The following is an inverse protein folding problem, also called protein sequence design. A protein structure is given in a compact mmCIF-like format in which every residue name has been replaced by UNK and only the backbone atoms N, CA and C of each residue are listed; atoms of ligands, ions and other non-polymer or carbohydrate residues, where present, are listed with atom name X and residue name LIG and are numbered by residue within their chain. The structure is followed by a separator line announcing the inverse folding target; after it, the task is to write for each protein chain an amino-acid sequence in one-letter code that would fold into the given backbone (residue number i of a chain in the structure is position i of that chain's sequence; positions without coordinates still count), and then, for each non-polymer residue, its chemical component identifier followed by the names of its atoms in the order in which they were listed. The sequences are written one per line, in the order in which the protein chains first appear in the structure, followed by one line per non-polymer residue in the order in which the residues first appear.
data_IF_910740552124
#
_entry.id   IF_910740552124
#
_cell.length_a   1.000
_cell.length_b   1.000
_cell.length_c   1.000
_cell.angle_alpha   90.00
_cell.angle_beta   90.00
_cell.angle_gamma   90.00
#
_symmetry.space_group_name_H-M   'P 1'
#
loop_
_entity.id
_entity.type
_entity.pdbx_description
1 polymer ?
#
# COMPACT_ATOMS: atom_id res chain seq x y z
N UNK A 1 27.92 -2.46 -7.72
CA UNK A 1 26.55 -1.93 -7.39
C UNK A 1 25.95 -1.01 -8.76
N UNK A 2 24.72 -0.82 -9.08
CA UNK A 2 23.91 -0.87 -9.86
C UNK A 2 23.68 0.83 -9.82
N UNK A 3 24.28 1.66 -11.22
CA UNK A 3 23.90 2.84 -10.97
C UNK A 3 22.65 3.18 -10.92
N UNK A 4 21.77 3.40 -10.50
CA UNK A 4 20.14 3.92 -10.07
C UNK A 4 20.06 5.31 -10.97
N UNK A 5 19.37 4.91 -12.29
CA UNK A 5 18.64 6.08 -13.48
C UNK A 5 18.37 7.20 -12.55
N UNK A 6 18.08 8.36 -12.75
CA UNK A 6 18.04 9.38 -12.02
C UNK A 6 16.92 9.72 -12.78
N UNK A 7 17.01 9.32 -14.09
CA UNK A 7 15.94 9.52 -15.16
C UNK A 7 14.06 9.03 -14.59
N UNK A 8 14.36 7.75 -14.00
CA UNK A 8 13.37 6.84 -13.54
C UNK A 8 12.71 7.21 -12.17
N UNK A 9 13.95 7.75 -11.69
CA UNK A 9 13.34 8.13 -10.09
C UNK A 9 12.54 9.92 -10.65
N UNK A 10 12.76 10.76 -11.26
CA UNK A 10 12.38 12.19 -11.76
C UNK A 10 11.09 11.43 -12.16
N UNK A 11 10.82 10.51 -13.21
CA UNK A 11 9.58 10.30 -13.61
C UNK A 11 8.23 9.37 -12.97
N UNK A 12 8.72 8.61 -11.92
CA UNK A 12 7.98 8.71 -10.46
C UNK A 12 7.36 9.53 -9.83
N UNK A 13 8.43 9.96 -9.52
CA UNK A 13 8.10 11.41 -8.38
C UNK A 13 7.22 12.27 -9.67
N UNK A 14 7.21 12.93 -10.64
CA UNK A 14 6.54 13.89 -11.26
C UNK A 14 5.16 12.99 -11.22
N UNK A 15 4.84 11.32 -11.76
CA UNK A 15 3.85 10.85 -12.08
C UNK A 15 3.07 10.93 -10.33
N UNK A 16 3.57 10.44 -9.30
CA UNK A 16 2.84 10.55 -8.21
C UNK A 16 2.97 11.60 -7.51
N UNK A 17 3.25 12.75 -7.92
CA UNK A 17 3.15 14.04 -7.64
C UNK A 17 2.30 14.81 -8.23
N UNK A 18 1.70 14.35 -9.43
CA UNK A 18 0.58 14.46 -10.61
C UNK A 18 -0.56 13.60 -9.84
N UNK A 19 -0.68 12.52 -9.55
CA UNK A 19 -1.45 11.42 -8.84
C UNK A 19 -1.85 12.19 -7.66
N UNK A 20 -1.13 12.02 -6.43
CA UNK A 20 -1.68 12.79 -5.43
C UNK A 20 -2.65 14.29 -5.35
N UNK A 21 -1.64 15.44 -6.48
CA UNK A 21 -2.40 16.39 -6.46
C UNK A 21 -3.74 15.93 -6.70
N UNK A 22 -4.34 15.63 -8.19
CA UNK A 22 -5.53 14.89 -8.92
C UNK A 22 -6.05 14.49 -7.76
N UNK A 23 -5.75 13.78 -6.53
CA UNK A 23 -6.72 12.81 -5.40
C UNK A 23 -6.69 14.23 -4.69
N UNK A 24 -5.96 15.03 -4.06
CA UNK A 24 -6.15 15.90 -3.17
C UNK A 24 -7.50 16.80 -3.78
N UNK A 25 -6.85 17.16 -4.98
CA UNK A 25 -8.29 18.00 -5.50
C UNK A 25 -9.66 17.58 -5.49
N UNK A 26 -9.67 15.92 -5.70
CA UNK A 26 -10.57 15.21 -5.52
C UNK A 26 -11.19 15.28 -4.37
N UNK A 27 -10.36 15.23 -3.14
CA UNK A 27 -10.49 15.16 -1.63
C UNK A 27 -11.54 16.25 -1.62
N UNK A 28 -10.88 17.85 -1.86
CA UNK A 28 -11.49 18.81 -1.71
C UNK A 28 -12.83 19.23 -2.32
N UNK A 29 -13.07 18.69 -3.18
CA UNK A 29 -13.93 18.87 -4.31
C UNK A 29 -15.23 17.88 -3.64
N UNK A 30 -14.92 17.01 -3.04
CA UNK A 30 -15.88 15.69 -2.80
C UNK A 30 -16.08 15.65 -1.40
N UNK A 31 -15.44 16.84 -0.53
CA UNK A 31 -15.67 17.06 1.24
C UNK A 31 -15.41 15.86 1.97
N UNK A 32 -15.26 14.59 1.26
CA UNK A 32 -14.76 13.29 2.51
C UNK A 32 -13.92 13.24 2.86
N UNK A 33 -13.94 14.52 4.03
CA UNK A 33 -12.33 14.58 4.73
C UNK A 33 -11.52 13.48 5.28
N UNK A 34 -12.31 11.96 4.90
CA UNK A 34 -11.63 11.03 5.52
C UNK A 34 -10.79 10.20 4.39
N UNK A 35 -10.81 10.84 3.05
CA UNK A 35 -9.89 10.45 1.92
C UNK A 35 -8.65 11.39 2.26
N UNK A 36 -8.48 11.91 2.92
CA UNK A 36 -7.30 12.46 2.46
C UNK A 36 -6.31 12.03 3.63
N UNK A 37 -6.33 10.46 4.00
CA UNK A 37 -5.34 9.41 4.38
C UNK A 37 -5.03 8.78 2.94
N UNK A 38 -5.35 9.22 2.00
CA UNK A 38 -5.36 8.92 0.68
C UNK A 38 -3.99 9.92 -0.37
N UNK A 39 -4.35 11.07 0.06
CA UNK A 39 -3.65 12.28 0.14
C UNK A 39 -2.19 11.76 1.02
N UNK A 40 -2.07 11.58 2.23
CA UNK A 40 -1.35 10.94 3.02
C UNK A 40 -0.29 10.01 2.42
N UNK A 41 -1.02 9.16 2.16
CA UNK A 41 -0.22 7.77 1.12
C UNK A 41 0.77 8.41 -0.02
N UNK A 42 -0.15 9.24 -0.83
CA UNK A 42 0.45 9.48 -1.91
C UNK A 42 1.68 10.89 -1.81
N UNK A 43 1.80 11.70 -0.62
CA UNK A 43 2.84 11.99 -0.31
C UNK A 43 3.75 11.23 0.65
N UNK A 44 4.02 10.30 1.28
CA UNK A 44 4.75 9.27 2.00
C UNK A 44 5.53 8.30 0.51
N UNK A 45 4.79 7.85 -0.58
CA UNK A 45 5.06 7.29 -1.86
C UNK A 45 6.62 8.20 -2.45
N UNK A 46 5.69 9.83 -2.41
CA UNK A 46 6.71 10.97 -3.09
C UNK A 46 8.14 10.99 -2.05
N UNK A 47 7.97 10.79 -1.12
CA UNK A 47 9.09 11.28 0.21
C UNK A 47 10.01 10.32 -0.53
N UNK A 48 9.60 9.00 -0.58
CA UNK A 48 9.98 7.51 -0.85
C UNK A 48 10.97 7.78 -1.92
N UNK A 49 10.52 8.42 -3.37
CA UNK A 49 10.77 8.88 -4.38
C UNK A 49 12.42 9.65 -3.96
N UNK A 50 11.59 10.84 -3.39
CA UNK A 50 12.89 11.48 -3.25
C UNK A 50 14.08 11.17 -1.99
N UNK A 51 14.53 9.94 -1.53
CA UNK A 51 14.95 9.77 -1.10
C UNK A 51 16.04 8.79 -1.67
N UNK A 52 15.20 7.80 -2.55
CA UNK A 52 15.96 6.90 -3.39
C UNK A 52 16.57 8.07 -4.54
N UNK A 53 16.32 9.45 -5.19
CA UNK A 53 16.95 10.27 -5.91
C UNK A 53 17.98 10.89 -4.92
N UNK A 54 17.81 11.05 -3.84
CA UNK A 54 19.22 10.90 -2.65
C UNK A 54 20.50 10.31 -2.86
N UNK A 55 19.79 8.66 -2.59
CA UNK A 55 20.51 7.68 -2.16
C UNK A 55 21.70 7.59 -3.82
N UNK A 56 21.18 8.01 -4.67
CA UNK A 56 21.73 7.66 -6.09
C UNK A 56 23.03 9.03 -6.08
N UNK A 57 22.94 9.86 -5.66
CA UNK A 57 23.83 10.78 -5.29
C UNK A 57 25.28 10.95 -4.64
N UNK A 58 24.51 9.87 -3.23
CA UNK A 58 25.19 9.56 -2.04
C UNK A 58 24.96 8.15 -1.90
N UNK A 59 25.42 7.30 -2.24
CA UNK A 59 25.47 5.97 -1.98
C UNK A 59 25.61 5.32 -0.65
N UNK A 60 26.18 6.14 0.44
CA UNK A 60 26.92 5.47 1.35
C UNK A 60 26.03 6.31 3.31
N UNK A 61 25.15 7.19 2.62
CA UNK A 61 24.36 7.88 3.66
C UNK A 61 23.39 6.86 3.81
N UNK A 62 23.43 6.40 5.28
CA UNK A 62 22.60 5.35 5.53
C UNK A 62 20.99 6.23 6.12
N UNK A 63 20.98 7.41 5.83
CA UNK A 63 19.89 8.45 6.47
C UNK A 63 18.94 8.13 4.91
N UNK A 64 19.50 8.66 4.00
CA UNK A 64 18.82 8.71 2.61
C UNK A 64 17.93 7.17 2.53
N UNK A 65 18.69 5.94 2.83
CA UNK A 65 18.42 4.69 3.08
C UNK A 65 17.12 4.18 3.77
N UNK A 66 17.49 4.77 4.44
CA UNK A 66 16.10 4.56 6.20
C UNK A 66 14.66 5.57 5.46
N UNK A 67 15.11 6.40 4.51
CA UNK A 67 13.82 7.65 4.44
C UNK A 67 13.58 6.70 3.58
N UNK A 68 14.19 6.24 2.48
CA UNK A 68 13.68 5.15 1.38
C UNK A 68 12.82 4.43 2.22
N UNK A 69 12.81 3.52 3.01
CA UNK A 69 12.79 2.45 3.81
C UNK A 69 11.39 2.38 4.48
N UNK A 70 11.70 3.49 5.21
CA UNK A 70 10.57 3.82 5.90
C UNK A 70 9.53 4.38 5.46
N UNK A 71 9.98 5.30 4.49
CA UNK A 71 8.72 5.92 3.36
C UNK A 71 7.81 4.45 2.56
N UNK A 72 8.61 3.59 2.03
CA UNK A 72 7.78 2.74 1.48
C UNK A 72 6.89 1.74 1.64
N UNK A 73 7.39 1.50 3.38
CA UNK A 73 7.07 0.65 4.46
C UNK A 73 5.26 1.21 4.72
N UNK A 74 5.53 2.95 5.30
CA UNK A 74 4.43 3.44 5.48
C UNK A 74 3.48 3.87 4.09
N UNK A 75 3.97 3.38 3.25
CA UNK A 75 2.82 3.98 2.15
C UNK A 75 1.62 3.35 1.74
N UNK A 76 1.80 1.72 1.76
CA UNK A 76 0.96 0.61 1.45
C UNK A 76 -0.25 0.65 2.52
N UNK A 77 0.18 1.30 3.95
CA UNK A 77 -0.91 1.00 4.79
C UNK A 77 -2.04 2.20 4.83
N UNK A 78 -1.49 3.09 4.17
CA UNK A 78 -2.58 4.58 4.05
C UNK A 78 -3.23 4.20 2.91
N UNK A 79 -3.04 3.62 2.28
CA UNK A 79 -4.05 3.03 1.24
C UNK A 79 -4.82 1.92 1.22
N UNK A 80 -4.29 1.07 2.21
CA UNK A 80 -5.24 -0.06 2.52
C UNK A 80 -6.10 0.54 3.47
N UNK A 81 -5.66 1.62 4.59
CA UNK A 81 -6.71 1.94 4.94
C UNK A 81 -8.06 3.16 4.41
N UNK A 82 -7.29 3.61 3.10
CA UNK A 82 -8.72 4.14 2.44
C UNK A 82 -9.48 2.95 1.87
N UNK A 83 -9.14 1.95 1.43
CA UNK A 83 -9.44 0.68 0.31
C UNK A 83 -10.71 0.18 1.70
N UNK A 84 -10.10 0.44 2.93
CA UNK A 84 -11.50 -0.38 4.34
C UNK A 84 -12.35 0.69 4.57
N UNK A 85 -11.71 1.95 4.48
CA UNK A 85 -13.39 2.50 4.88
C UNK A 85 -13.83 2.77 3.62
N UNK A 86 -13.49 2.70 2.57
CA UNK A 86 -14.37 2.67 1.26
C UNK A 86 -14.95 1.67 1.17
N UNK A 87 -14.79 0.42 1.40
CA UNK A 87 -15.58 -0.91 1.27
C UNK A 87 -17.00 -0.83 2.96
N UNK A 88 -16.30 0.07 3.92
CA UNK A 88 -17.55 0.31 5.05
C UNK A 88 -18.22 1.05 4.58
N UNK A 89 -18.52 1.90 3.42
CA UNK A 89 -18.69 2.89 2.81
C UNK A 89 -20.07 2.25 2.02
N UNK A 90 -19.53 1.57 1.09
CA UNK A 90 -20.20 0.79 0.24
C UNK A 90 -21.16 -0.59 1.16
N UNK A 91 -20.89 -1.26 2.53
CA UNK A 91 -21.77 -1.41 2.73
C UNK A 91 -22.37 -0.91 3.80
N UNK A 92 -22.23 0.22 4.01
CA UNK A 92 -23.35 1.36 4.50
C UNK A 92 -24.56 1.66 3.58
N UNK A 93 -24.09 2.03 2.20
CA UNK A 93 -24.81 2.48 1.60
C UNK A 93 -25.85 1.16 0.80
N UNK A 94 -25.55 -0.04 0.76
CA UNK A 94 -26.16 -1.39 0.24
C UNK A 94 -27.13 -2.00 1.16
N UNK A 95 -26.43 -2.07 2.69
CA UNK A 95 -27.07 -2.34 3.75
C UNK A 95 -26.22 -3.63 4.55
N UNK A 96 -26.52 -3.87 6.20
CA UNK A 96 -25.51 -4.87 6.92
C UNK A 96 -26.16 -6.38 6.63
N UNK A 97 -26.82 -6.72 5.70
CA UNK A 97 -27.01 -7.35 5.15
C UNK A 97 -26.06 -8.91 4.36
N UNK A 98 -25.15 -7.87 3.45
CA UNK A 98 -24.26 -8.49 2.34
C UNK A 98 -22.99 -8.75 3.42
N UNK A 99 -23.04 -8.47 4.66
CA UNK A 99 -21.31 -8.31 5.00
C UNK A 99 -21.75 -9.20 6.60
N UNK A 100 -20.33 -9.80 6.49
CA UNK A 100 -20.28 -10.96 7.43
C UNK A 100 -20.39 -10.19 9.16
N UNK A 101 -19.42 -8.90 8.96
CA UNK A 101 -18.74 -8.23 10.27
C UNK A 101 -19.36 -6.21 9.43
N UNK A 102 -19.78 -5.93 11.07
CA UNK A 102 -20.13 -5.02 10.68
C UNK A 102 -19.18 -4.10 10.03
N UNK A 103 -19.49 -2.70 9.51
CA UNK A 103 -18.76 -1.84 8.19
C UNK A 103 -17.72 -1.31 9.33
N UNK A 104 -17.97 -0.97 10.35
CA UNK A 104 -16.46 0.32 11.43
C UNK A 104 -15.67 -1.40 11.69
N UNK A 105 -16.26 -2.59 11.62
CA UNK A 105 -15.36 -3.85 12.51
C UNK A 105 -14.01 -3.70 11.58
N UNK A 106 -14.33 -4.01 9.94
CA UNK A 106 -13.31 -4.00 8.94
C UNK A 106 -11.78 -2.99 9.12
N UNK A 107 -12.91 -1.46 9.05
CA UNK A 107 -11.41 -0.59 9.32
C UNK A 107 -11.09 -0.54 10.74
N UNK A 108 -11.13 -0.68 11.89
CA UNK A 108 -10.50 -1.22 13.20
C UNK A 108 -9.87 -2.44 13.36
N UNK A 109 -10.18 -3.33 12.98
CA UNK A 109 -9.96 -4.33 13.25
C UNK A 109 -8.71 -4.15 12.28
N UNK A 110 -8.38 -4.34 10.56
CA UNK A 110 -7.72 -4.38 9.73
C UNK A 110 -6.50 -3.51 9.96
N UNK A 111 -7.04 -1.91 10.67
CA UNK A 111 -5.85 -0.59 10.72
C UNK A 111 -5.40 -1.47 11.41
N UNK A 112 -5.79 -2.23 12.77
CA UNK A 112 -5.46 -2.05 13.40
C UNK A 112 -3.93 -3.37 13.65
N UNK A 113 -4.78 -4.29 12.75
CA UNK A 113 -3.10 -5.45 12.49
C UNK A 113 -2.07 -4.52 11.61
N UNK A 114 -2.42 -3.14 10.84
CA UNK A 114 -1.33 -2.75 9.90
C UNK A 114 -0.56 -1.69 10.69
N UNK A 115 -1.00 -1.25 12.00
CA UNK A 115 -0.43 -0.52 12.61
C UNK A 115 0.64 -1.66 13.25
N UNK A 116 0.14 -2.71 13.47
CA UNK A 116 0.99 -3.47 14.84
C UNK A 116 2.23 -4.14 13.68
N UNK A 117 1.85 -4.46 12.18
CA UNK A 117 3.03 -4.63 11.58
C UNK A 117 3.73 -3.29 10.83
N UNK A 118 3.18 -2.15 10.96
CA UNK A 118 4.28 -1.08 10.94
C UNK A 118 5.33 -0.68 11.82
N UNK A 119 4.95 -1.38 13.24
CA UNK A 119 5.59 -1.53 14.67
C UNK A 119 6.93 -2.15 14.51
N UNK A 120 6.07 -3.52 14.13
CA UNK A 120 6.96 -4.71 13.66
C UNK A 120 8.45 -4.29 12.67
N UNK A 121 7.43 -3.75 12.16
CA UNK A 121 8.67 -3.42 10.77
C UNK A 121 9.83 -2.22 11.30
N UNK A 122 9.13 -1.34 12.22
CA UNK A 122 10.48 -0.21 12.34
C UNK A 122 10.86 -0.76 13.37
N UNK A 123 10.92 -1.90 14.59
CA UNK A 123 11.85 -1.91 15.34
C UNK A 123 12.86 -3.00 14.18
N UNK A 124 12.01 -3.73 13.37
CA UNK A 124 13.15 -4.62 12.44
C UNK A 124 14.00 -3.56 11.67
N UNK A 125 13.49 -2.60 10.76
CA UNK A 125 14.23 -1.55 10.31
C UNK A 125 15.36 -1.09 10.77
N UNK A 126 14.86 -0.37 11.81
CA UNK A 126 15.80 0.15 13.21
C UNK A 126 17.32 -0.82 13.33
N UNK A 127 16.71 -2.24 13.99
CA UNK A 127 17.85 -3.53 14.23
C UNK A 127 19.21 -3.38 13.20
N UNK A 128 18.45 -3.76 11.53
CA UNK A 128 18.87 -3.77 10.56
C UNK A 128 20.12 -2.69 10.73
N UNK A 129 19.96 -1.01 10.75
CA UNK A 129 20.80 0.17 10.68
C UNK A 129 21.42 -0.03 11.93
N UNK A 130 21.11 -0.01 12.47
CA UNK A 130 22.68 -0.21 14.15
C UNK A 130 23.08 -1.46 13.52
N UNK A 131 22.72 -2.30 12.92
CA UNK A 131 23.47 -3.63 12.87
C UNK A 131 24.42 -3.52 11.45
N UNK A 132 24.05 -2.57 10.53
CA UNK A 132 25.24 -1.90 9.64
C UNK A 132 26.40 -1.28 10.08
N UNK A 133 25.79 -0.41 11.33
CA UNK A 133 26.74 0.87 11.91
C UNK A 133 28.06 -0.18 12.61
N UNK A 134 27.51 -1.15 12.99
CA UNK A 134 28.22 -1.89 14.12
C UNK A 134 29.35 -3.29 13.40
N UNK A 135 29.43 -2.99 11.72
CA UNK A 135 29.93 -4.03 11.13
C UNK A 135 29.47 -5.47 11.29
N UNK A 136 28.14 -5.68 11.71
CA UNK A 136 27.50 -6.80 12.62
C UNK A 136 26.05 -7.34 11.33
N UNK A 137 25.74 -8.78 11.30
CA UNK A 137 25.28 -9.29 9.96
C UNK A 137 23.86 -8.19 10.47
N UNK A 138 23.44 -7.78 9.22
CA UNK A 138 21.68 -7.47 9.41
C UNK A 138 20.67 -7.93 9.19
N UNK A 139 21.15 -9.54 9.41
CA UNK A 139 20.08 -10.40 8.91
C UNK A 139 18.78 -10.60 10.12
N UNK A 140 19.36 -10.47 11.19
CA UNK A 140 18.01 -10.60 11.94
C UNK A 140 17.02 -9.09 11.87
N UNK A 141 17.33 -8.33 11.90
CA UNK A 141 16.71 -7.08 11.83
C UNK A 141 15.92 -7.58 10.44
N UNK A 142 16.18 -7.91 9.29
CA UNK A 142 15.54 -7.94 8.20
C UNK A 142 14.06 -9.25 8.00
N UNK A 143 14.50 -10.20 8.95
CA UNK A 143 14.17 -11.19 9.07
C UNK A 143 12.67 -10.84 10.37
N UNK A 144 13.08 -9.78 10.67
CA UNK A 144 11.59 -9.35 11.64
C UNK A 144 11.16 -8.26 10.95
N UNK A 145 11.40 -7.52 10.04
CA UNK A 145 10.93 -6.77 9.27
C UNK A 145 9.89 -7.50 8.27
N UNK A 146 10.34 -8.46 7.95
CA UNK A 146 9.80 -9.72 6.72
C UNK A 146 8.57 -10.09 7.71
N UNK A 147 8.86 -10.61 8.59
CA UNK A 147 7.35 -10.59 9.64
C UNK A 147 6.39 -9.75 9.59
N UNK A 148 6.61 -8.47 9.76
CA UNK A 148 5.75 -7.43 9.79
C UNK A 148 4.97 -7.69 8.10
N UNK A 149 5.73 -7.60 7.10
CA UNK A 149 5.45 -7.51 5.67
C UNK A 149 4.31 -8.60 5.36
N UNK A 150 4.63 -9.79 6.10
CA UNK A 150 4.33 -11.24 6.03
C UNK A 150 2.40 -10.59 6.69
N UNK A 151 2.93 -10.68 7.59
CA UNK A 151 1.59 -10.59 8.61
C UNK A 151 0.61 -9.07 8.01
N UNK A 152 1.13 -8.06 7.61
CA UNK A 152 -0.19 -7.02 6.50
C UNK A 152 -0.09 -7.76 5.27
N UNK A 153 0.55 -8.80 4.61
CA UNK A 153 0.14 -9.24 3.19
C UNK A 153 -0.88 -9.99 3.55
N UNK A 154 -0.80 -11.36 4.81
CA UNK A 154 -2.29 -11.74 5.36
C UNK A 154 -3.55 -11.01 5.62
N UNK A 155 -3.42 -10.37 6.22
CA UNK A 155 -4.26 -9.55 7.06
C UNK A 155 -5.21 -9.00 5.31
N UNK A 156 -4.61 -8.26 4.65
CA UNK A 156 -4.76 -7.91 3.15
C UNK A 156 -5.55 -9.09 2.02
N UNK A 157 -5.51 -9.88 2.20
CA UNK A 157 -5.31 -11.28 1.67
C UNK A 157 -7.10 -11.57 2.06
N UNK A 158 -6.93 -11.80 3.59
CA UNK A 158 -8.05 -12.29 4.18
C UNK A 158 -9.46 -11.06 3.88
N UNK A 159 -9.09 -9.74 4.11
CA UNK A 159 -9.66 -8.58 3.97
C UNK A 159 -10.24 -8.48 2.30
N UNK A 160 -9.27 -9.06 1.04
CA UNK A 160 -9.40 -9.28 -0.19
C UNK A 160 -11.40 -10.35 -0.08
N UNK A 161 -10.53 -11.57 0.78
CA UNK A 161 -11.45 -12.71 0.74
C UNK A 161 -13.08 -12.16 1.15
N UNK A 162 -12.99 -11.24 2.42
CA UNK A 162 -14.30 -10.61 2.86
C UNK A 162 -14.75 -9.98 2.23
N UNK A 163 -14.15 -8.76 1.22
CA UNK A 163 -14.94 -8.26 -0.11
C UNK A 163 -15.29 -8.84 -0.89
N UNK A 164 -14.76 -9.85 -1.23
CA UNK A 164 -15.21 -10.96 -2.68
C UNK A 164 -16.67 -11.44 -1.83
N UNK A 165 -16.60 -12.09 -0.56
CA UNK A 165 -17.67 -12.37 -0.57
C UNK A 165 -19.23 -11.45 -0.50
N UNK A 166 -18.76 -9.85 0.51
CA UNK A 166 -20.08 -8.54 -0.21
C UNK A 166 -19.81 -8.64 -1.47
N UNK A 167 -19.17 -8.47 -2.41
CA UNK A 167 -19.44 -8.54 -3.58
C UNK A 167 -20.36 -9.78 -4.37
N UNK A 168 -20.22 -10.63 -3.76
CA UNK A 168 -20.53 -11.92 -4.92
C UNK A 168 -22.12 -12.06 -4.40
N UNK A 169 -22.41 -11.69 -3.00
CA UNK A 169 -23.37 -11.27 -1.94
C UNK A 169 -24.38 -10.09 -2.91
N UNK A 170 -23.73 -9.17 -3.12
CA UNK A 170 -24.22 -7.55 -3.68
C UNK A 170 -24.81 -8.46 -5.37
N UNK A 171 -24.00 -8.70 -5.56
CA UNK A 171 -24.53 -9.29 -7.50
C UNK A 171 -25.62 -9.98 -7.56
N UNK A 172 -25.64 -11.44 -6.47
CA UNK A 172 -26.16 -11.80 -6.69
C UNK A 172 -27.59 -11.29 -6.00
N UNK A 173 -28.45 -10.48 -5.67
CA UNK A 173 -29.54 -9.39 -4.37
C UNK A 173 -30.08 -9.02 -5.91
N UNK A 174 -31.29 -9.44 -5.81
CA UNK A 174 -32.35 -8.87 -6.78
C UNK A 174 -32.55 -7.23 -6.60
N UNK A 175 -32.27 -7.10 -5.02
CA UNK A 175 -32.60 -5.77 -4.56
C UNK A 175 -31.66 -4.57 -5.26
N UNK A 176 -30.46 -5.05 -5.42
CA UNK A 176 -28.97 -4.31 -6.07
C UNK A 176 -29.81 -4.61 -7.71
N UNK A 177 -30.18 -5.54 -8.72
CA UNK A 177 -30.30 -4.89 -9.68
C UNK A 177 -31.41 -4.52 -10.14
N UNK A 178 -32.42 -3.90 -9.11
CA UNK A 178 -33.91 -3.29 -8.98
C UNK A 178 -33.41 -1.83 -8.78
N UNK A 179 -31.48 -1.22 -8.35
CA UNK A 179 -31.16 0.20 -8.13
C UNK A 179 -31.51 0.71 -8.93
N UNK A 180 -31.47 1.84 -9.31
CA UNK A 180 -31.85 3.00 -10.43
C UNK A 180 -30.10 3.00 -11.24
N UNK A 181 -29.96 2.19 -12.59
CA UNK A 181 -29.14 2.49 -13.35
C UNK A 181 -27.73 3.26 -12.62
N UNK A 182 -28.30 4.60 -12.24
CA UNK A 182 -26.84 5.68 -12.37
C UNK A 182 -26.38 5.71 -10.97
N UNK A 183 -26.93 4.91 -9.82
CA UNK A 183 -26.58 4.63 -8.93
C UNK A 183 -25.88 3.54 -8.54
N UNK A 184 -26.59 2.16 -9.14
CA UNK A 184 -25.91 0.99 -9.30
C UNK A 184 -24.34 1.31 -9.88
N UNK A 185 -24.44 1.60 -11.29
CA UNK A 185 -23.00 1.74 -12.11
C UNK A 185 -22.27 2.31 -11.33
N UNK A 186 -22.03 3.51 -10.17
CA UNK A 186 -21.46 4.23 -9.63
C UNK A 186 -20.88 3.34 -8.69
N UNK A 187 -21.90 2.86 -7.96
CA UNK A 187 -21.42 1.66 -6.72
C UNK A 187 -20.28 0.48 -7.55
N UNK A 188 -21.23 0.13 -8.67
CA UNK A 188 -19.77 -1.02 -9.17
C UNK A 188 -18.16 -0.65 -9.60
N UNK A 189 -18.70 0.85 -10.28
CA UNK A 189 -17.29 1.48 -10.43
C UNK A 189 -16.40 1.16 -9.39
N UNK A 190 -17.20 1.92 -8.52
CA UNK A 190 -16.31 1.71 -7.00
C UNK A 190 -15.80 0.67 -6.49
N UNK A 191 -16.43 -0.43 -6.65
CA UNK A 191 -15.78 -1.82 -5.86
C UNK A 191 -15.00 -2.39 -7.07
N UNK A 192 -15.02 -2.29 -8.47
CA UNK A 192 -14.06 -2.68 -8.79
C UNK A 192 -12.78 -1.92 -9.06
N UNK A 193 -12.53 -0.69 -8.63
CA UNK A 193 -11.57 0.36 -7.95
C UNK A 193 -11.20 -0.45 -6.78
N UNK A 194 -11.99 -0.68 -6.09
CA UNK A 194 -11.29 -1.23 -4.49
C UNK A 194 -10.90 -3.13 -5.03
N UNK A 195 -11.45 -3.32 -5.45
CA UNK A 195 -10.81 -4.92 -6.24
C UNK A 195 -9.29 -4.68 -6.71
N UNK A 196 -9.16 -3.75 -8.05
CA UNK A 196 -8.11 -3.27 -8.14
C UNK A 196 -6.91 -2.99 -7.35
N UNK A 197 -7.33 -1.89 -6.41
CA UNK A 197 -6.25 -1.45 -5.55
C UNK A 197 -6.15 -2.74 -4.90
N UNK A 198 -6.95 -3.28 -4.10
CA UNK A 198 -6.57 -4.50 -3.13
C UNK A 198 -5.81 -5.28 -3.90
N UNK A 199 -5.75 -5.56 -5.52
CA UNK A 199 -5.59 -6.79 -5.81
C UNK A 199 -3.75 -6.04 -5.68
N UNK A 200 -3.39 -4.98 -6.57
CA UNK A 200 -2.39 -4.08 -6.63
C UNK A 200 -1.30 -3.88 -5.00
N UNK A 201 -2.00 -3.96 -4.31
CA UNK A 201 -1.36 -3.79 -2.84
C UNK A 201 -0.67 -5.15 -2.15
N UNK A 202 -1.53 -6.16 -2.70
CA UNK A 202 -1.47 -8.03 -2.27
C UNK A 202 0.02 -8.07 -3.31
N UNK A 203 0.08 -7.52 -4.31
CA UNK A 203 1.52 -7.56 -5.30
C UNK A 203 2.72 -7.58 -5.09
N UNK A 204 2.31 -6.00 -4.15
CA UNK A 204 3.35 -5.34 -3.94
C UNK A 204 3.75 -5.96 -2.24
N UNK A 205 3.32 -6.33 -1.60
CA UNK A 205 3.34 -6.92 -0.62
C UNK A 205 4.10 -8.63 -0.41
N UNK A 206 3.68 -9.13 -1.47
CA UNK A 206 4.34 -10.18 -2.18
C UNK A 206 5.78 -10.06 -2.82
N UNK A 207 5.99 -9.35 -3.43
CA UNK A 207 7.68 -8.53 -4.34
C UNK A 207 7.93 -8.04 -2.94
N UNK A 208 7.67 -7.41 -2.19
CA UNK A 208 8.19 -6.88 -0.86
C UNK A 208 8.77 -7.77 0.24
N UNK A 209 7.84 -8.89 0.49
CA UNK A 209 8.22 -10.28 0.85
C UNK A 209 9.59 -10.98 0.36
N UNK A 210 9.47 -11.11 -0.73
CA UNK A 210 10.34 -12.07 -1.62
C UNK A 210 12.24 -11.23 -1.93
N UNK A 211 11.76 -9.73 -1.79
CA UNK A 211 13.00 -8.68 -1.59
C UNK A 211 13.69 -8.99 -0.32
N UNK A 212 12.72 -9.14 0.59
CA UNK A 212 13.36 -9.61 2.16
C UNK A 212 14.18 -10.36 2.90
N UNK A 213 13.20 -12.02 1.71
CA UNK A 213 13.80 -13.37 2.00
C UNK A 213 14.84 -13.69 1.41
N UNK A 214 14.99 -13.12 -0.11
CA UNK A 214 16.09 -13.46 -0.50
C UNK A 214 17.49 -12.59 -0.06
N UNK A 215 16.96 -11.51 0.75
CA UNK A 215 18.37 -10.67 0.99
C UNK A 215 18.74 -9.39 0.81
N UNK A 216 20.03 -9.13 1.07
CA UNK A 216 20.31 -7.66 -0.01
C UNK A 216 21.39 -8.27 -1.22
N UNK A 217 21.75 -9.46 -1.53
CA UNK A 217 22.42 -10.05 -2.79
C UNK A 217 21.44 -10.76 -3.81
N UNK A 218 20.01 -10.76 -3.85
CA UNK A 218 19.10 -11.34 -4.47
C UNK A 218 19.13 -10.85 -6.04
N UNK A 219 18.73 -11.80 -6.93
CA UNK A 219 18.74 -11.26 -8.41
C UNK A 219 17.87 -10.54 -8.66
N UNK A 220 16.30 -10.48 -7.87
CA UNK A 220 15.24 -9.66 -7.80
C UNK A 220 15.71 -8.22 -7.74
N UNK A 221 16.86 -7.79 -6.75
CA UNK A 221 17.39 -6.28 -6.97
C UNK A 221 18.38 -6.23 -7.94
N UNK A 222 19.09 -6.70 -9.03
CA UNK A 222 19.30 -6.73 -10.11
C UNK A 222 18.44 -6.33 -11.20
N UNK A 223 17.37 -6.76 -11.31
CA UNK A 223 16.34 -6.31 -12.53
C UNK A 223 15.21 -5.00 -12.05
N UNK A 224 15.96 -3.65 -11.99
CA UNK A 224 15.36 -2.38 -11.90
C UNK A 224 14.27 -2.33 -12.50
N UNK A 225 14.09 -2.77 -13.52
CA UNK A 225 12.49 -2.72 -14.60
C UNK A 225 11.18 -3.30 -13.38
N UNK A 226 11.90 -4.42 -12.94
CA UNK A 226 10.46 -5.08 -12.05
C UNK A 226 10.47 -4.38 -10.77
N UNK A 227 11.18 -3.77 -10.28
CA UNK A 227 10.91 -2.77 -9.28
C UNK A 227 10.07 -1.62 -9.56
N UNK A 228 10.50 -0.38 -10.46
CA UNK A 228 9.71 0.40 -11.26
C UNK A 228 8.65 0.26 -11.97
N UNK A 229 8.17 -0.99 -12.27
CA UNK A 229 6.92 -1.49 -12.73
C UNK A 229 6.35 -2.27 -11.78
N UNK A 230 6.57 -3.02 -11.08
CA UNK A 230 5.70 -3.67 -9.92
C UNK A 230 5.41 -2.96 -9.30
N UNK A 231 6.73 -2.05 -8.45
CA UNK A 231 6.34 -1.56 -6.93
C UNK A 231 5.44 -0.61 -6.84
N UNK A 232 5.88 0.38 -8.60
CA UNK A 232 5.56 2.23 -8.77
C UNK A 232 3.80 1.86 -9.96
N UNK A 233 4.58 1.91 -10.68
CA UNK A 233 3.19 1.67 -11.68
C UNK A 233 1.83 1.04 -11.47
N UNK A 234 2.00 0.16 -10.74
CA UNK A 234 0.89 -0.75 -9.88
C UNK A 234 0.12 -0.02 -8.55
N UNK A 235 1.08 1.12 -7.87
CA UNK A 235 0.87 2.20 -7.28
C UNK A 235 0.25 3.08 -7.59
N UNK A 236 0.36 4.00 -8.42
CA UNK A 236 -0.12 4.72 -9.44
C UNK A 236 -1.72 4.76 -9.97
N UNK A 237 -1.36 3.12 -10.26
CA UNK A 237 -3.19 2.49 -10.93
C UNK A 237 -4.25 2.92 -9.91
#
# INVERSE_FOLDING_TARGET
GYDPSLVAGIVFLVCFGLATLIQAGRVYRSRIWWLVVLVLGGVTEILGWVGRTWSARNVYSLDAFLMQQCCLVLAPCFFSATVYFLLGLIIRSVGRRYSLLPSRAYLWIFCLADLVAIVVQAVGGAMSAIALSDDKSSTPGSRIMLGGIVLQLVCMVVFSALAAVVWMRMRKDRSYRAMPHPQAGKLTSLGWGIAIATFTIIIRGGYRSAELAEGWGGYLLQHEAYFCVLDSALMVI
#
